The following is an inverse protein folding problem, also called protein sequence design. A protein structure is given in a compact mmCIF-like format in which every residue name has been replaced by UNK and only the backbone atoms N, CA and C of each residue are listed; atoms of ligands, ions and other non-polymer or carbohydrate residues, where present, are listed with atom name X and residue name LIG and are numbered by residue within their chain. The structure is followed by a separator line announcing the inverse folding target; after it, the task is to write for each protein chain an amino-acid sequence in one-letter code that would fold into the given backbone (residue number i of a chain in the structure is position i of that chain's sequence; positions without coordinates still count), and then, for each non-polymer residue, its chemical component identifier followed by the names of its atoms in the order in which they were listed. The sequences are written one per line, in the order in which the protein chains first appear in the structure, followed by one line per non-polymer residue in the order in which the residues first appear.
data_IF_699642739594
#
_entry.id   IF_699642739594
#
_cell.length_a   1.000
_cell.length_b   1.000
_cell.length_c   1.000
_cell.angle_alpha   90.00
_cell.angle_beta   90.00
_cell.angle_gamma   90.00
#
_symmetry.space_group_name_H-M   'P 1'
#
loop_
_entity.id
_entity.type
_entity.pdbx_description
1 polymer ?
#
# COMPACT_ATOMS: atom_id res chain seq x y z
N UNK A 1 -6.57 19.45 -3.33
CA UNK A 1 -6.32 19.01 -1.75
C UNK A 1 -4.92 19.61 -1.11
N UNK A 2 -4.94 20.83 -0.10
CA UNK A 2 -4.05 21.07 0.75
C UNK A 2 -2.98 19.77 1.27
N UNK A 3 -2.13 19.96 0.95
CA UNK A 3 -0.53 19.66 1.32
C UNK A 3 -0.57 19.65 2.98
N UNK A 4 -0.54 18.32 3.85
CA UNK A 4 -0.38 18.77 5.71
C UNK A 4 0.68 17.44 5.82
N UNK A 5 1.22 18.77 6.71
CA UNK A 5 2.42 17.30 7.29
C UNK A 5 2.23 16.93 8.95
N UNK A 6 1.46 15.39 9.05
CA UNK A 6 1.42 14.84 10.30
C UNK A 6 2.71 14.98 11.11
N UNK A 7 2.13 15.44 12.46
CA UNK A 7 3.44 15.29 13.45
C UNK A 7 4.46 14.56 13.21
N UNK A 8 3.92 13.16 12.97
CA UNK A 8 5.33 12.24 13.22
C UNK A 8 5.82 12.48 11.94
N UNK A 9 5.54 12.75 10.95
CA UNK A 9 6.58 13.38 10.26
C UNK A 9 7.37 14.34 9.92
N UNK A 10 7.12 15.56 10.59
CA UNK A 10 7.73 16.22 11.02
C UNK A 10 9.09 16.18 11.87
N UNK A 11 9.16 15.02 12.88
CA UNK A 11 10.50 14.59 13.23
C UNK A 11 11.33 13.93 12.74
N UNK A 12 10.47 13.33 11.77
CA UNK A 12 11.46 12.90 10.45
C UNK A 12 12.22 13.69 9.50
N UNK A 13 11.47 14.43 9.16
CA UNK A 13 12.14 16.04 8.41
C UNK A 13 13.37 16.38 9.19
N UNK A 14 12.97 16.76 10.34
CA UNK A 14 13.82 17.04 11.37
C UNK A 14 15.65 16.07 11.66
N UNK A 15 14.98 15.13 11.36
CA UNK A 15 16.26 13.93 11.12
C UNK A 15 16.59 14.40 10.09
N UNK A 16 16.52 13.90 9.33
CA UNK A 16 16.81 14.46 7.98
C UNK A 16 17.62 15.75 7.82
N UNK A 17 17.08 17.10 8.20
CA UNK A 17 18.32 18.00 7.80
C UNK A 17 19.58 17.97 9.02
N UNK A 18 19.21 17.08 10.10
CA UNK A 18 20.48 16.41 10.77
C UNK A 18 21.91 15.42 10.07
N UNK A 19 21.43 15.06 9.23
CA UNK A 19 21.99 13.84 8.19
C UNK A 19 22.89 14.73 7.68
N UNK A 20 24.41 14.12 7.89
CA UNK A 20 25.29 14.39 6.49
C UNK A 20 24.84 14.22 5.17
N UNK A 21 25.57 15.29 4.37
CA UNK A 21 25.21 15.40 3.31
C UNK A 21 25.28 14.83 2.55
N UNK A 22 26.58 13.38 2.73
CA UNK A 22 26.68 12.45 2.10
C UNK A 22 25.52 11.40 1.78
N UNK A 23 25.30 11.07 3.38
CA UNK A 23 23.94 10.15 3.95
C UNK A 23 22.54 10.63 2.56
N UNK A 24 22.35 11.89 2.43
CA UNK A 24 21.30 12.65 1.73
C UNK A 24 21.65 12.17 0.39
N UNK A 25 22.50 12.56 -0.31
CA UNK A 25 22.81 11.90 -1.58
C UNK A 25 22.94 10.19 -1.43
N UNK A 26 23.30 9.96 -1.01
CA UNK A 26 23.04 8.32 -1.08
C UNK A 26 21.55 7.99 -0.96
N UNK A 27 20.84 8.64 0.05
CA UNK A 27 19.53 8.17 0.17
C UNK A 27 18.74 8.55 -1.28
N UNK A 28 19.10 9.98 -2.08
CA UNK A 28 18.35 10.41 -2.90
C UNK A 28 18.59 9.17 -4.01
N UNK A 29 20.26 8.64 -4.21
CA UNK A 29 20.52 7.89 -5.32
C UNK A 29 19.65 6.35 -5.45
N UNK A 30 19.72 5.99 -4.04
CA UNK A 30 18.61 4.72 -3.42
C UNK A 30 17.69 5.12 -3.81
N UNK A 31 16.57 6.04 -3.68
CA UNK A 31 15.10 6.35 -3.74
C UNK A 31 14.87 6.58 -5.46
N UNK A 32 16.38 7.41 -6.36
CA UNK A 32 16.06 7.07 -7.57
C UNK A 32 16.33 5.63 -8.01
N UNK A 33 17.57 4.80 -7.96
CA UNK A 33 17.92 3.45 -8.34
C UNK A 33 16.97 2.38 -8.26
N UNK A 34 16.25 2.30 -6.86
CA UNK A 34 15.25 1.61 -6.44
C UNK A 34 13.98 1.41 -7.65
N UNK A 35 13.70 -0.17 -8.06
CA UNK A 35 12.13 -0.28 -8.43
C UNK A 35 11.45 -0.04 -7.59
N UNK A 36 9.89 0.35 -8.37
CA UNK A 36 8.72 0.32 -8.01
C UNK A 36 8.34 -0.88 -7.27
N UNK A 37 7.75 -0.74 -5.36
CA UNK A 37 7.81 -1.61 -5.04
C UNK A 37 5.75 -1.79 -4.85
N UNK A 38 4.62 -2.96 -4.39
CA UNK A 38 3.73 -2.62 -3.95
C UNK A 38 3.45 -1.95 -3.12
N UNK A 39 4.38 -1.68 -1.43
CA UNK A 39 3.66 -0.63 -1.36
C UNK A 39 5.00 0.03 -0.37
N UNK A 40 5.04 1.03 0.22
CA UNK A 40 6.07 1.90 0.72
C UNK A 40 6.97 1.37 1.91
N UNK A 41 6.62 0.07 2.69
CA UNK A 41 6.95 -0.90 3.80
C UNK A 41 7.96 -1.07 3.21
N UNK A 42 7.79 -2.07 1.56
CA UNK A 42 8.96 -2.72 0.90
C UNK A 42 9.96 -1.66 0.80
N UNK A 43 9.95 -0.88 0.21
CA UNK A 43 10.43 0.10 -0.32
C UNK A 43 11.16 0.27 1.04
N UNK A 44 11.01 0.98 1.66
CA UNK A 44 11.70 1.83 2.98
C UNK A 44 12.82 0.37 3.57
N UNK A 45 12.10 -0.66 3.40
CA UNK A 45 13.10 -2.16 4.05
C UNK A 45 14.57 -1.76 3.13
N UNK A 46 13.70 -2.25 1.81
CA UNK A 46 14.90 -2.30 0.50
C UNK A 46 15.55 -1.02 0.77
N UNK A 47 15.84 0.24 0.74
CA UNK A 47 16.58 1.47 0.96
C UNK A 47 17.15 1.66 2.12
N UNK A 48 16.65 1.37 3.39
CA UNK A 48 16.80 1.49 4.47
C UNK A 48 18.52 0.49 4.88
N UNK A 49 18.33 0.02 4.23
CA UNK A 49 19.47 -1.62 5.16
C UNK A 49 20.91 -1.38 4.83
N UNK A 50 20.92 -0.90 3.19
CA UNK A 50 22.17 -0.42 2.40
C UNK A 50 22.81 0.66 3.36
N UNK A 51 21.86 1.56 3.62
CA UNK A 51 22.20 2.83 4.02
C UNK A 51 22.50 2.79 5.39
N UNK A 52 21.91 1.89 6.30
CA UNK A 52 22.34 1.76 7.49
C UNK A 52 21.50 2.79 8.10
N UNK A 53 20.14 3.42 7.45
CA UNK A 53 19.70 3.95 7.92
C UNK A 53 18.31 3.29 9.08
N UNK A 54 17.47 3.93 10.01
CA UNK A 54 16.57 3.58 10.55
C UNK A 54 15.40 3.67 9.53
N UNK A 55 14.68 2.34 9.20
CA UNK A 55 13.65 1.99 8.48
C UNK A 55 12.59 2.54 8.56
N UNK A 56 12.27 3.25 10.15
CA UNK A 56 11.11 3.96 10.55
C UNK A 56 11.40 5.48 10.06
N UNK A 57 12.28 6.23 9.80
CA UNK A 57 12.75 6.97 9.32
C UNK A 57 12.32 7.20 8.06
N UNK A 58 13.20 6.08 6.84
CA UNK A 58 12.97 6.03 5.86
C UNK A 58 11.82 6.01 5.29
N UNK A 59 11.06 5.19 5.94
CA UNK A 59 9.52 5.14 5.89
C UNK A 59 9.09 6.50 6.03
N UNK A 60 9.21 7.43 6.82
CA UNK A 60 8.60 8.65 7.21
C UNK A 60 9.05 9.40 5.98
N UNK A 61 10.39 9.36 5.79
CA UNK A 61 10.57 10.38 4.34
C UNK A 61 10.02 9.76 2.78
N UNK A 62 9.59 8.33 2.97
CA UNK A 62 8.98 8.15 1.70
C UNK A 62 7.51 8.58 1.96
N UNK A 63 7.12 8.15 2.82
CA UNK A 63 5.40 8.88 3.00
C UNK A 63 5.25 10.73 2.92
N UNK A 64 5.96 11.15 3.52
CA UNK A 64 6.25 12.57 3.04
C UNK A 64 6.07 12.76 1.41
N UNK A 65 7.21 12.09 0.57
CA UNK A 65 7.29 12.33 -0.72
C UNK A 65 5.67 11.96 -1.20
N UNK A 66 5.45 10.58 -0.84
CA UNK A 66 4.54 10.20 -1.81
C UNK A 66 3.33 10.84 -1.15
N UNK A 67 2.83 11.97 0.05
CA UNK A 67 2.17 12.70 0.08
C UNK A 67 2.22 13.73 -1.01
N UNK A 68 3.60 14.25 -1.22
CA UNK A 68 3.32 15.26 -2.20
C UNK A 68 3.42 15.27 -3.73
N UNK A 69 3.53 14.06 -4.10
CA UNK A 69 3.73 13.24 -5.02
C UNK A 69 1.82 13.59 -5.86
N UNK A 70 0.77 12.98 -4.58
CA UNK A 70 -0.60 12.69 -4.60
C UNK A 70 -1.29 14.03 -4.56
N UNK A 71 -0.56 15.14 -4.19
CA UNK A 71 -1.00 16.51 -3.84
C UNK A 71 -0.42 17.47 -4.94
N UNK A 72 0.79 17.03 -5.64
CA UNK A 72 1.33 18.04 -6.81
C UNK A 72 -0.04 18.43 -7.88
N UNK A 73 0.23 19.41 -8.74
CA UNK A 73 -0.33 19.34 -9.94
C UNK A 73 0.90 18.59 -10.53
N UNK A 74 0.28 17.58 -11.84
CA UNK A 74 1.58 17.59 -12.67
C UNK A 74 2.07 18.17 -13.75
N UNK A 75 1.18 19.04 -13.97
CA UNK A 75 0.93 20.54 -14.88
C UNK A 75 1.67 21.39 -14.33
N UNK A 76 2.00 21.13 -13.44
CA UNK A 76 3.08 22.54 -12.47
C UNK A 76 4.57 22.11 -12.61
N UNK A 77 5.45 22.83 -12.57
CA UNK A 77 6.99 23.00 -12.53
C UNK A 77 7.09 22.02 -10.86
N UNK A 78 7.72 21.13 -10.61
CA UNK A 78 8.43 20.83 -9.25
C UNK A 78 8.49 22.24 -8.58
N UNK A 79 9.74 22.79 -8.49
CA UNK A 79 10.18 23.57 -7.84
C UNK A 79 9.51 24.69 -7.58
N UNK A 80 8.29 24.58 -8.44
CA UNK A 80 6.97 26.40 -8.56
C UNK A 80 5.91 25.33 -6.78
N UNK A 81 6.10 23.91 -6.89
CA UNK A 81 5.33 23.03 -6.30
C UNK A 81 5.68 23.47 -4.87
N UNK A 82 7.06 23.02 -4.71
CA UNK A 82 7.81 22.89 -3.52
C UNK A 82 7.96 23.84 -2.62
N UNK A 83 8.54 25.15 -3.62
CA UNK A 83 8.27 26.68 -3.07
C UNK A 83 6.89 27.23 -2.37
N UNK A 84 5.85 26.62 -3.27
CA UNK A 84 4.62 27.41 -2.74
C UNK A 84 4.00 26.54 -1.69
N UNK A 85 3.68 25.30 -2.08
CA UNK A 85 2.99 24.58 -0.64
C UNK A 85 4.03 23.79 0.10
N UNK A 86 5.01 23.20 -0.19
CA UNK A 86 5.75 23.02 0.74
C UNK A 86 6.48 23.58 1.63
N UNK A 87 7.21 24.58 1.35
CA UNK A 87 7.83 25.36 2.53
C UNK A 87 6.90 25.92 3.47
N UNK A 88 5.70 26.73 3.23
CA UNK A 88 5.00 27.43 3.98
C UNK A 88 4.25 26.46 5.48
N UNK A 89 4.15 25.09 4.68
CA UNK A 89 3.58 24.22 5.45
C UNK A 89 4.38 23.29 6.58
N UNK A 90 5.71 23.26 6.10
CA UNK A 90 6.82 22.72 6.83
C UNK A 90 7.22 23.83 8.24
N UNK A 91 7.05 24.88 7.65
CA UNK A 91 7.35 26.83 8.12
C UNK A 91 6.29 26.59 9.76
N UNK A 92 5.23 26.19 8.87
CA UNK A 92 4.29 26.49 9.96
C UNK A 92 4.45 25.36 10.70
N UNK A 93 4.41 24.10 10.53
CA UNK A 93 4.69 23.17 11.07
C UNK A 93 5.79 23.12 12.29
N UNK A 94 7.23 24.05 11.76
CA UNK A 94 7.91 24.08 12.98
C UNK A 94 9.08 22.94 12.62
N UNK A 95 9.10 22.77 11.42
CA UNK A 95 10.04 21.58 11.34
C UNK A 95 11.77 22.34 10.64
N UNK A 96 11.91 23.67 11.28
CA UNK A 96 12.90 23.91 10.57
C UNK A 96 13.26 24.79 12.15
N UNK A 97 14.71 25.41 12.09
CA UNK A 97 15.58 25.95 13.02
C UNK A 97 15.28 27.53 12.78
N UNK A 98 15.06 28.15 13.21
CA UNK A 98 14.61 30.03 13.06
C UNK A 98 16.21 30.43 12.85
N UNK A 99 17.11 29.78 13.57
CA UNK A 99 18.33 30.13 12.42
C UNK A 99 18.78 29.72 11.67
N UNK A 100 18.74 29.15 11.18
CA UNK A 100 19.16 28.11 10.10
C UNK A 100 18.42 27.57 8.91
N UNK A 101 16.95 28.09 9.10
CA UNK A 101 15.92 28.26 8.40
C UNK A 101 16.41 27.90 7.17
N UNK A 102 16.91 29.18 6.01
CA UNK A 102 17.11 29.11 4.89
C UNK A 102 18.19 27.86 4.28
N UNK A 103 19.06 27.94 5.21
CA UNK A 103 20.14 26.29 5.10
C UNK A 103 19.46 25.31 4.80
N UNK A 104 18.67 25.39 5.70
CA UNK A 104 18.05 23.96 5.78
C UNK A 104 16.91 23.58 4.81
N UNK A 105 15.82 25.02 4.44
CA UNK A 105 15.23 24.72 3.64
C UNK A 105 15.53 24.96 2.45
N UNK A 106 17.18 25.13 1.87
CA UNK A 106 18.32 24.90 0.90
C UNK A 106 18.31 23.31 0.57
N UNK A 107 18.74 22.67 1.75
CA UNK A 107 18.83 21.35 1.31
C UNK A 107 17.94 20.68 1.43
N UNK A 108 16.82 20.78 2.14
CA UNK A 108 15.17 19.87 2.21
C UNK A 108 14.92 20.64 0.62
N UNK A 109 14.77 21.39 0.17
CA UNK A 109 14.46 21.90 -1.43
C UNK A 109 14.72 20.97 -2.91
N UNK A 110 16.49 20.89 -2.50
CA UNK A 110 17.28 20.53 -3.40
C UNK A 110 16.92 19.01 -3.50
N UNK A 111 16.70 18.11 -2.52
CA UNK A 111 15.96 17.14 -2.07
C UNK A 111 14.51 16.80 -2.65
N UNK A 112 13.87 17.22 -2.47
CA UNK A 112 12.22 17.66 -2.63
C UNK A 112 12.26 17.64 -4.17
N UNK A 113 12.99 18.62 -4.77
CA UNK A 113 12.52 18.28 -5.97
C UNK A 113 13.58 17.49 -7.12
N UNK A 114 14.89 16.77 -6.62
CA UNK A 114 15.11 15.78 -7.20
C UNK A 114 14.42 14.83 -7.34
N UNK A 115 14.06 14.33 -6.18
CA UNK A 115 13.40 13.07 -5.32
C UNK A 115 12.00 13.11 -6.24
N UNK A 116 11.23 13.74 -6.03
CA UNK A 116 10.10 14.17 -7.07
C UNK A 116 10.05 13.95 -8.42
N UNK A 117 11.06 14.58 -9.22
CA UNK A 117 11.37 14.49 -10.52
C UNK A 117 11.82 13.23 -11.22
N UNK A 118 12.11 12.35 -10.31
CA UNK A 118 11.83 10.67 -10.48
C UNK A 118 10.66 10.27 -10.15
N UNK A 119 9.90 10.34 -10.89
CA UNK A 119 8.08 9.50 -10.55
C UNK A 119 8.53 8.12 -10.38
N UNK A 120 9.64 7.37 -11.33
CA UNK A 120 9.37 6.11 -11.37
C UNK A 120 9.36 5.22 -9.98
N UNK A 121 9.89 5.26 -8.85
CA UNK A 121 10.07 4.56 -8.30
C UNK A 121 8.75 5.11 -7.08
N UNK A 122 8.89 6.58 -6.18
CA UNK A 122 7.69 6.61 -5.39
C UNK A 122 6.52 7.08 -5.30
N UNK A 123 6.65 7.76 -6.88
CA UNK A 123 4.82 7.62 -7.32
C UNK A 123 4.56 6.66 -7.76
N UNK A 124 5.05 5.79 -8.87
CA UNK A 124 4.73 4.49 -9.04
C UNK A 124 4.25 3.38 -7.57
N UNK A 125 5.14 3.55 -6.88
CA UNK A 125 4.69 2.69 -5.41
C UNK A 125 3.35 3.24 -4.80
N UNK A 126 3.36 4.36 -4.84
CA UNK A 126 1.96 4.89 -3.92
C UNK A 126 0.89 4.82 -5.12
N UNK A 127 1.17 4.82 -5.81
CA UNK A 127 -0.13 4.44 -6.98
C UNK A 127 -0.76 3.32 -6.79
N UNK A 128 0.44 2.31 -6.85
CA UNK A 128 0.35 0.77 -6.86
C UNK A 128 -0.54 0.31 -5.51
N UNK A 129 -0.29 1.06 -4.51
CA UNK A 129 -0.80 1.25 -3.47
C UNK A 129 -2.60 1.72 -3.57
N UNK A 130 -2.86 2.27 -4.24
CA UNK A 130 -3.91 3.34 -4.07
C UNK A 130 -4.97 2.27 -5.16
N UNK A 131 -4.10 1.86 -6.04
CA UNK A 131 -5.10 0.80 -7.06
C UNK A 131 -5.98 -0.33 -6.13
N UNK A 132 -5.65 -0.85 -5.10
CA UNK A 132 -5.77 -1.75 -4.38
C UNK A 132 -7.21 -1.12 -3.56
N UNK A 133 -6.71 -0.10 -2.73
CA UNK A 133 -7.28 0.48 -2.04
C UNK A 133 -8.97 1.24 -2.47
N UNK A 134 -9.08 1.26 -3.71
CA UNK A 134 -9.72 2.25 -4.99
C UNK A 134 -11.26 1.06 -4.95
N UNK A 135 -10.96 -0.15 -4.09
CA UNK A 135 -12.23 -1.14 -3.95
C UNK A 135 -12.94 -0.65 -3.40
N UNK A 136 -14.04 -0.12 -2.96
CA UNK A 136 -15.47 -0.14 -1.90
C UNK A 136 -15.27 -1.34 -0.58
N UNK A 137 -14.78 -2.63 -1.57
CA UNK A 137 -14.71 -3.80 -0.56
C UNK A 137 -13.70 -4.19 -0.48
N UNK A 138 -12.77 -5.01 0.36
CA UNK A 138 -11.39 -5.43 0.07
C UNK A 138 -11.87 -7.10 0.72
N UNK A 139 -11.44 -7.61 0.00
CA UNK A 139 -11.30 -9.21 0.90
C UNK A 139 -10.32 -9.03 1.87
N UNK A 140 -11.00 -9.77 2.93
CA UNK A 140 -9.98 -9.77 4.50
C UNK A 140 -9.79 -11.05 4.83
N UNK A 141 -10.81 -12.30 4.55
CA UNK A 141 -10.75 -13.55 4.90
C UNK A 141 -12.12 -14.57 4.48
N UNK A 142 -11.91 -15.67 3.96
CA UNK A 142 -12.73 -16.79 3.84
C UNK A 142 -13.04 -18.05 5.20
N UNK A 143 -13.91 -18.78 5.26
CA UNK A 143 -13.77 -19.94 6.02
C UNK A 143 -15.01 -20.73 5.64
N UNK A 144 -14.83 -21.84 4.89
CA UNK A 144 -16.18 -22.82 4.40
C UNK A 144 -16.43 -23.84 5.89
N UNK A 145 -17.49 -23.55 6.44
CA UNK A 145 -17.61 -24.23 7.62
C UNK A 145 -18.52 -25.76 6.39
N UNK A 146 -18.70 -26.84 7.67
CA UNK A 146 -19.65 -28.15 6.34
C UNK A 146 -20.02 -28.92 7.73
N UNK A 147 -21.32 -28.72 7.13
CA UNK A 147 -22.70 -29.14 8.51
C UNK A 147 -23.18 -30.49 7.61
N UNK A 148 -23.54 -31.28 8.85
CA UNK A 148 -24.58 -32.49 8.48
C UNK A 148 -26.02 -32.45 9.04
N UNK A 149 -27.23 -32.15 8.31
CA UNK A 149 -27.97 -31.61 8.95
C UNK A 149 -29.38 -32.84 8.76
N UNK A 150 -29.71 -33.50 9.59
CA UNK A 150 -30.78 -34.64 9.81
C UNK A 150 -31.92 -34.25 9.40
N UNK A 151 -32.24 -34.65 8.62
CA UNK A 151 -33.44 -34.72 8.21
C UNK A 151 -35.10 -35.67 9.10
N UNK A 152 -35.64 -35.07 9.68
CA UNK A 152 -36.57 -36.03 10.63
C UNK A 152 -38.03 -35.58 10.29
N UNK A 153 -38.93 -36.75 10.52
CA UNK A 153 -40.53 -36.99 10.16
C UNK A 153 -40.73 -35.87 11.55
N UNK A 154 -42.53 -35.96 11.51
CA UNK A 154 -42.87 -35.48 12.50
C UNK A 154 -42.65 -35.92 14.07
N UNK A 155 -42.15 -37.20 13.76
CA UNK A 155 -41.82 -38.07 15.62
C UNK A 155 -40.36 -37.76 15.73
N UNK A 156 -39.45 -36.51 15.58
CA UNK A 156 -38.32 -36.19 16.24
C UNK A 156 -37.57 -37.09 17.21
N UNK A 157 -38.00 -38.11 17.92
CA UNK A 157 -37.81 -38.99 18.84
C UNK A 157 -37.34 -40.19 18.33
N UNK A 158 -37.76 -40.28 16.87
CA UNK A 158 -37.37 -41.31 16.40
C UNK A 158 -35.50 -41.12 14.83
N UNK A 159 -35.53 -42.01 14.17
CA UNK A 159 -34.09 -42.14 13.42
C UNK A 159 -34.59 -41.32 12.48
N UNK A 160 -33.83 -40.30 12.18
CA UNK A 160 -33.86 -39.37 11.34
C UNK A 160 -33.85 -40.48 9.49
N UNK A 161 -34.46 -40.13 8.79
CA UNK A 161 -34.57 -40.57 7.21
C UNK A 161 -33.07 -40.38 6.48
N UNK A 162 -33.55 -39.30 6.32
CA UNK A 162 -32.31 -39.09 5.63
C UNK A 162 -31.36 -37.31 6.36
N UNK A 163 -30.03 -37.19 5.81
CA UNK A 163 -29.45 -35.92 6.01
C UNK A 163 -28.64 -35.28 4.90
N UNK A 164 -28.49 -33.82 5.23
CA UNK A 164 -28.15 -33.36 4.16
C UNK A 164 -26.88 -32.78 4.54
N UNK A 165 -25.86 -32.66 3.86
CA UNK A 165 -24.69 -32.11 3.75
C UNK A 165 -24.65 -30.73 3.37
N UNK A 166 -24.42 -29.66 3.69
CA UNK A 166 -24.49 -28.27 3.67
C UNK A 166 -23.14 -27.50 3.61
N UNK A 167 -22.75 -26.98 2.98
CA UNK A 167 -21.12 -26.07 3.20
C UNK A 167 -21.62 -24.28 3.30
N UNK A 168 -20.95 -24.05 4.53
CA UNK A 168 -21.10 -22.50 4.36
C UNK A 168 -20.74 -21.97 4.29
N UNK A 169 -20.22 -21.07 3.26
CA UNK A 169 -19.20 -20.03 3.11
C UNK A 169 -19.57 -18.92 3.69
N UNK A 170 -18.63 -18.34 4.48
CA UNK A 170 -17.98 -16.74 5.07
C UNK A 170 -17.08 -16.25 4.17
N UNK A 171 -17.57 -15.14 4.14
CA UNK A 171 -16.47 -14.39 3.36
C UNK A 171 -16.73 -12.86 4.46
N UNK A 172 -15.24 -12.80 4.96
CA UNK A 172 -15.07 -11.81 6.07
C UNK A 172 -14.54 -9.97 4.81
N UNK A 173 -15.43 -9.42 4.24
CA UNK A 173 -14.84 -8.05 4.07
C UNK A 173 -14.39 -7.09 5.04
N UNK A 174 -13.70 -5.67 4.50
CA UNK A 174 -12.90 -4.57 4.97
C UNK A 174 -13.60 -3.47 4.22
N UNK A 175 -14.06 -2.47 4.59
CA UNK A 175 -14.11 -1.12 4.10
C UNK A 175 -12.76 -0.28 4.07
N UNK A 176 -12.81 0.72 3.45
CA UNK A 176 -12.21 1.88 3.60
C UNK A 176 -11.91 2.34 4.74
N UNK A 177 -12.54 2.17 5.75
CA UNK A 177 -12.45 2.79 6.85
C UNK A 177 -12.31 1.85 8.10
N UNK A 178 -11.69 0.50 7.91
CA UNK A 178 -11.49 -0.67 8.50
C UNK A 178 -12.80 -1.05 9.45
N UNK A 179 -13.98 -1.31 9.11
CA UNK A 179 -14.88 -2.24 9.52
C UNK A 179 -14.86 -3.09 8.54
N UNK A 180 -15.04 -4.22 9.75
CA UNK A 180 -15.27 -5.62 9.06
C UNK A 180 -16.54 -5.87 9.00
N UNK A 181 -17.20 -6.66 7.45
CA UNK A 181 -18.33 -7.32 7.46
C UNK A 181 -18.61 -8.98 6.52
N UNK A 182 -18.90 -9.59 7.81
CA UNK A 182 -19.16 -10.93 7.24
C UNK A 182 -20.65 -11.25 6.45
N UNK A 183 -20.45 -12.18 5.20
CA UNK A 183 -21.45 -12.70 3.91
C UNK A 183 -21.23 -13.95 4.54
N UNK A 184 -22.36 -14.43 4.03
CA UNK A 184 -22.74 -15.90 4.21
C UNK A 184 -23.50 -16.36 3.44
N UNK A 185 -23.10 -17.70 2.49
CA UNK A 185 -23.77 -18.57 1.72
C UNK A 185 -23.46 -19.82 1.77
N UNK A 186 -24.69 -20.16 1.68
CA UNK A 186 -24.60 -22.07 1.53
C UNK A 186 -24.42 -22.65 -0.01
N UNK A 187 -23.59 -23.38 0.29
CA UNK A 187 -23.25 -23.91 -0.83
C UNK A 187 -23.37 -25.38 -0.76
N UNK A 188 -23.26 -26.04 -2.01
CA UNK A 188 -23.55 -27.78 -2.06
C UNK A 188 -21.87 -28.17 -2.53
N UNK A 189 -21.69 -29.36 -3.05
CA UNK A 189 -20.40 -29.68 -3.43
C UNK A 189 -19.96 -29.58 -4.73
N UNK A 190 -21.16 -28.98 -5.86
CA UNK A 190 -20.96 -28.33 -7.02
C UNK A 190 -20.31 -26.82 -6.72
N UNK A 191 -20.55 -26.06 -6.31
CA UNK A 191 -20.55 -24.92 -5.89
C UNK A 191 -19.04 -25.11 -5.39
N UNK A 192 -18.30 -25.70 -4.51
CA UNK A 192 -17.16 -25.56 -4.05
C UNK A 192 -16.20 -26.44 -5.04
N UNK A 193 -16.56 -27.49 -6.26
CA UNK A 193 -15.67 -27.89 -7.40
C UNK A 193 -15.59 -26.55 -8.57
N UNK A 194 -16.61 -25.84 -8.40
CA UNK A 194 -16.99 -24.17 -9.44
C UNK A 194 -16.22 -23.35 -8.76
N UNK A 195 -16.30 -23.22 -7.97
CA UNK A 195 -15.22 -22.06 -7.22
C UNK A 195 -13.50 -22.38 -7.35
N UNK A 196 -13.45 -23.85 -7.05
CA UNK A 196 -12.08 -24.54 -7.10
C UNK A 196 -11.62 -24.03 -8.20
N UNK A 197 -12.09 -24.45 -9.40
CA UNK A 197 -12.27 -24.01 -10.96
C UNK A 197 -11.97 -22.76 -11.34
N UNK A 198 -12.73 -22.22 -10.84
CA UNK A 198 -12.69 -20.09 -10.91
C UNK A 198 -11.32 -19.86 -10.61
N UNK A 199 -11.03 -20.32 -9.12
CA UNK A 199 -9.85 -20.04 -8.57
C UNK A 199 -8.33 -20.60 -8.96
N UNK A 200 -8.60 -21.75 -9.76
CA UNK A 200 -7.48 -21.97 -10.54
C UNK A 200 -7.09 -21.32 -12.00
N UNK A 201 -8.16 -20.82 -12.41
CA UNK A 201 -8.25 -20.02 -13.93
C UNK A 201 -7.91 -18.79 -13.58
N UNK A 202 -7.75 -18.18 -12.50
CA UNK A 202 -7.98 -16.89 -12.12
C UNK A 202 -6.35 -17.19 -11.80
N UNK A 203 -5.60 -18.45 -11.39
CA UNK A 203 -4.25 -18.21 -11.11
C UNK A 203 -3.32 -18.19 -12.53
N UNK A 204 -4.43 -18.96 -13.31
CA UNK A 204 -3.33 -19.22 -14.57
C UNK A 204 -3.47 -17.96 -15.46
N UNK A 205 -4.60 -17.45 -15.61
CA UNK A 205 -4.71 -16.03 -16.20
C UNK A 205 -3.67 -15.12 -15.40
N UNK A 206 -3.58 -15.34 -13.77
CA UNK A 206 -2.42 -15.00 -13.49
C UNK A 206 -1.14 -14.32 -14.14
N UNK A 207 -0.83 -15.63 -14.09
CA UNK A 207 0.87 -16.48 -14.70
C UNK A 207 0.85 -15.89 -16.35
N UNK A 208 -0.21 -15.97 -17.19
CA UNK A 208 -0.11 -15.53 -18.09
C UNK A 208 0.25 -13.93 -18.58
N UNK A 209 -0.66 -13.18 -18.23
CA UNK A 209 0.00 -11.96 -17.86
C UNK A 209 0.59 -11.80 -17.19
N UNK A 210 1.71 -12.42 -16.03
CA UNK A 210 2.90 -11.58 -15.48
C UNK A 210 3.81 -12.33 -16.73
N UNK A 211 3.85 -13.43 -17.32
CA UNK A 211 5.09 -13.77 -18.64
C UNK A 211 4.95 -12.19 -19.93
N UNK A 212 3.85 -11.81 -19.94
CA UNK A 212 3.55 -10.90 -21.13
C UNK A 212 3.99 -9.60 -20.98
N UNK A 213 4.03 -9.48 -19.86
CA UNK A 213 4.54 -7.82 -19.02
C UNK A 213 6.03 -7.89 -19.03
N UNK A 214 5.91 -9.02 -18.25
CA UNK A 214 7.78 -9.31 -18.22
C UNK A 214 8.37 -8.80 -19.69
N UNK A 215 8.19 -10.06 -20.75
CA UNK A 215 8.71 -9.65 -21.77
C UNK A 215 8.54 -8.45 -22.57
N UNK A 216 7.43 -7.71 -22.06
CA UNK A 216 7.41 -6.23 -22.59
C UNK A 216 8.22 -4.71 -21.59
N UNK A 217 9.24 -5.55 -20.96
CA UNK A 217 9.74 -4.75 -19.98
C UNK A 217 9.19 -4.21 -18.31
N UNK A 218 7.53 -4.82 -18.28
CA UNK A 218 6.84 -4.03 -17.78
C UNK A 218 6.78 -4.92 -16.11
N UNK A 219 7.41 -4.00 -15.02
CA UNK A 219 7.64 -4.52 -13.71
C UNK A 219 6.48 -5.04 -13.28
N UNK A 220 5.39 -6.48 -13.11
CA UNK A 220 4.37 -6.62 -12.12
C UNK A 220 4.94 -6.51 -10.96
N UNK A 221 3.64 -5.90 -10.01
CA UNK A 221 3.75 -5.51 -8.61
C UNK A 221 2.89 -6.54 -7.97
N UNK A 222 3.29 -7.48 -7.31
CA UNK A 222 2.15 -8.68 -6.51
C UNK A 222 2.23 -7.76 -4.91
N UNK A 223 0.67 -7.57 -4.74
CA UNK A 223 0.49 -7.65 -3.54
C UNK A 223 0.42 -8.94 -2.66
N UNK A 224 1.88 -8.90 -2.01
CA UNK A 224 2.37 -9.58 -0.65
C UNK A 224 1.68 -9.37 0.32
N UNK A 225 0.95 -9.94 0.55
CA UNK A 225 -0.07 -9.90 2.16
C UNK A 225 -0.02 -7.91 2.13
N UNK A 226 -1.43 -7.69 1.56
CA UNK A 226 -2.33 -6.80 2.08
C UNK A 226 -3.06 -6.96 3.17
N UNK A 227 -2.69 -8.40 3.76
CA UNK A 227 -4.14 -8.64 4.73
C UNK A 227 -3.32 -9.15 5.93
#
# INVERSE_FOLDING_TARGET
MAFRVPPAQVSHIKTFLELPDEKIEALLTALVKAGPKFNVFDLASEISAPLGLPEAFTLGIIQVLGSLYLTRDWKEPTEKFVDREVFPTLKAAQAFSDEKIHAEWKKLRQFFIAALSSERTVGTTVKAGIVLTQHERIFSGARIMTDLRPIYHLKVSEKPDAAVIIHMLKITERDNFGHHQDYYFALDSNDLVTLQELAQRAMAKEKTLKGIMESSGVTVLNPKQFF
#
